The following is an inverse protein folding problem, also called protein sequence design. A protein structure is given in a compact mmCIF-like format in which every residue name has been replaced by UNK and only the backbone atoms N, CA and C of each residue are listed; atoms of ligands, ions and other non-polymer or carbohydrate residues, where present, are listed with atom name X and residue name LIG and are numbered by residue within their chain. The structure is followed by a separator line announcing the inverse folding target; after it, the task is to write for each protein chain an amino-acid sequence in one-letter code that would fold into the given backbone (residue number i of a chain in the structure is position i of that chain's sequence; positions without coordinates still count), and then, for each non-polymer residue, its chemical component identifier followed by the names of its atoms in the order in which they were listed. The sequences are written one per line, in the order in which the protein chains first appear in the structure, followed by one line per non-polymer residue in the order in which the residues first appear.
data_IF_581137726896
#
_entry.id   IF_581137726896
#
_cell.length_a   1.000
_cell.length_b   1.000
_cell.length_c   1.000
_cell.angle_alpha   90.00
_cell.angle_beta   90.00
_cell.angle_gamma   90.00
#
_symmetry.space_group_name_H-M   'P 1'
#
loop_
_entity.id
_entity.type
_entity.pdbx_description
1 polymer ?
#
# COMPACT_ATOMS: atom_id res chain seq x y z
N UNK A 1 -21.84 -22.39 -21.30
CA UNK A 1 -22.01 -21.08 -20.77
C UNK A 1 -21.37 -21.36 -19.48
N UNK A 2 -21.03 -20.20 -19.02
CA UNK A 2 -19.89 -19.91 -17.15
C UNK A 2 -18.58 -20.93 -17.40
N UNK A 3 -17.48 -20.35 -18.01
CA UNK A 3 -17.34 -19.07 -17.50
C UNK A 3 -15.90 -19.32 -16.40
N UNK A 4 -14.64 -19.92 -16.94
CA UNK A 4 -13.16 -19.70 -16.44
C UNK A 4 -12.91 -18.73 -15.96
N UNK A 5 -12.89 -18.53 -14.69
CA UNK A 5 -12.37 -17.47 -14.25
C UNK A 5 -11.05 -18.19 -12.94
N UNK A 6 -10.21 -18.70 -12.84
CA UNK A 6 -9.34 -19.63 -12.09
C UNK A 6 -8.25 -19.36 -12.79
N UNK A 7 -7.53 -18.32 -12.95
CA UNK A 7 -5.98 -18.08 -13.78
C UNK A 7 -5.43 -16.73 -14.21
N UNK A 8 -4.53 -16.54 -12.98
CA UNK A 8 -3.33 -15.32 -13.85
C UNK A 8 -2.99 -14.35 -11.83
N UNK A 9 -2.56 -15.44 -11.30
CA UNK A 9 -1.93 -14.29 -10.11
C UNK A 9 -0.35 -15.10 -10.60
N UNK A 10 0.63 -14.30 -10.67
CA UNK A 10 2.05 -14.81 -10.89
C UNK A 10 2.63 -15.47 -9.67
N UNK A 11 3.08 -16.57 -9.81
CA UNK A 11 3.27 -17.52 -8.59
C UNK A 11 5.02 -17.39 -8.67
N UNK A 12 5.26 -16.01 -8.56
CA UNK A 12 7.07 -16.22 -8.43
C UNK A 12 7.55 -14.91 -7.99
N UNK A 13 7.62 -14.23 -6.91
CA UNK A 13 8.26 -13.37 -6.71
C UNK A 13 9.78 -13.94 -5.83
N UNK A 14 10.74 -13.86 -6.96
CA UNK A 14 12.07 -14.13 -6.69
C UNK A 14 12.50 -13.34 -6.16
N UNK A 15 12.91 -13.01 -4.77
CA UNK A 15 13.82 -12.01 -4.06
C UNK A 15 15.42 -11.71 -4.90
N UNK A 16 15.35 -11.01 -6.09
CA UNK A 16 15.83 -10.79 -6.69
C UNK A 16 16.87 -9.36 -6.83
N UNK A 17 16.02 -8.44 -5.60
CA UNK A 17 16.55 -6.94 -5.18
C UNK A 17 15.50 -7.01 -3.83
N UNK A 18 16.22 -6.12 -3.15
CA UNK A 18 15.90 -5.71 -1.74
C UNK A 18 14.69 -5.06 -1.53
N UNK A 19 13.63 -5.33 -2.19
CA UNK A 19 11.95 -4.70 -2.15
C UNK A 19 10.87 -5.34 -1.32
N UNK A 20 10.76 -5.12 0.27
CA UNK A 20 9.53 -5.38 0.74
C UNK A 20 8.31 -4.93 -0.12
N UNK A 21 7.98 -5.96 -0.49
CA UNK A 21 5.51 -6.09 -1.40
C UNK A 21 5.40 -6.71 -0.02
N UNK A 22 4.18 -5.56 0.25
CA UNK A 22 3.18 -6.04 1.12
C UNK A 22 2.11 -6.68 0.56
N UNK A 23 1.69 -8.15 1.04
CA UNK A 23 0.97 -8.95 0.35
C UNK A 23 -0.26 -9.49 1.15
N UNK A 24 -0.39 -8.95 2.71
CA UNK A 24 -1.14 -8.85 3.77
C UNK A 24 -1.17 -8.08 4.56
N UNK A 25 -2.43 -7.32 4.97
CA UNK A 25 -2.68 -5.90 5.87
C UNK A 25 -3.46 -7.14 6.89
N UNK A 26 -3.48 -6.74 8.21
CA UNK A 26 -3.46 -7.47 9.03
C UNK A 26 -3.77 -5.84 10.05
N UNK A 27 -5.39 -5.49 10.67
CA UNK A 27 -5.89 -4.52 10.89
C UNK A 27 -6.28 -4.65 11.96
N UNK A 28 -5.95 -3.72 13.06
CA UNK A 28 -7.37 -3.67 14.36
C UNK A 28 -8.15 -2.63 13.84
N UNK A 29 -9.55 -3.55 14.40
CA UNK A 29 -10.61 -3.17 13.43
C UNK A 29 -11.12 -1.85 15.13
N UNK A 30 -11.03 -2.36 16.21
CA UNK A 30 -11.75 -1.04 17.04
C UNK A 30 -10.70 -0.18 17.38
N UNK A 31 -9.67 0.23 17.44
CA UNK A 31 -8.99 1.28 17.65
C UNK A 31 -8.63 1.79 16.51
N UNK A 32 -7.75 1.06 15.23
CA UNK A 32 -7.26 1.33 13.85
C UNK A 32 -8.06 2.12 13.30
N UNK A 33 -9.42 1.20 12.96
CA UNK A 33 -10.95 1.70 11.94
C UNK A 33 -11.87 2.24 12.86
N UNK A 34 -11.53 2.38 13.86
CA UNK A 34 -12.90 2.73 15.19
C UNK A 34 -14.17 2.54 15.75
N UNK A 35 -14.01 0.96 15.34
CA UNK A 35 -15.03 0.03 15.69
C UNK A 35 -15.46 0.56 17.47
N UNK A 36 -14.61 0.27 18.18
CA UNK A 36 -14.86 0.79 19.27
C UNK A 36 -16.16 0.73 20.30
N UNK A 37 -17.33 1.77 19.29
CA UNK A 37 -18.35 2.08 19.98
C UNK A 37 -19.71 1.07 19.32
N UNK A 38 -18.87 0.28 18.63
CA UNK A 38 -19.94 -1.12 18.25
C UNK A 38 -20.83 -0.28 17.06
N UNK A 39 -20.15 0.72 16.09
CA UNK A 39 -21.36 1.22 14.77
C UNK A 39 -20.21 1.07 13.62
N UNK A 40 -21.28 0.75 12.91
CA UNK A 40 -20.34 0.22 11.46
C UNK A 40 -19.11 1.21 10.80
N UNK A 41 -18.38 0.85 10.51
CA UNK A 41 -17.88 1.76 9.34
C UNK A 41 -18.33 2.62 8.30
N UNK A 42 -17.99 3.55 8.49
CA UNK A 42 -18.54 3.97 6.97
C UNK A 42 -18.06 3.84 5.65
N UNK A 43 -18.74 4.06 4.72
CA UNK A 43 -18.66 3.97 3.41
C UNK A 43 -17.11 4.43 2.71
N UNK A 44 -16.41 5.64 3.35
CA UNK A 44 -15.06 5.80 2.81
C UNK A 44 -13.92 4.79 3.52
N UNK A 45 -14.30 4.64 4.80
CA UNK A 45 -13.52 3.62 5.30
C UNK A 45 -13.56 2.57 4.14
N UNK A 46 -14.49 1.49 4.46
CA UNK A 46 -14.81 0.37 3.41
C UNK A 46 -13.86 0.74 2.26
N UNK A 47 -13.97 1.87 1.92
CA UNK A 47 -13.76 2.51 0.26
C UNK A 47 -12.42 2.53 -0.27
N UNK A 48 -11.57 2.33 1.38
CA UNK A 48 -9.57 2.47 1.37
C UNK A 48 -9.59 1.07 1.87
N UNK A 49 -10.42 0.03 1.99
CA UNK A 49 -10.28 -0.91 2.47
C UNK A 49 -10.06 -1.84 1.10
N UNK A 50 -11.13 -1.57 0.13
CA UNK A 50 -11.67 -2.00 -0.65
C UNK A 50 -9.92 -1.56 -2.10
N UNK A 51 -9.37 -0.31 -1.79
CA UNK A 51 -8.47 -0.28 -2.28
C UNK A 51 -7.41 -0.99 -2.30
N UNK A 52 -7.31 -1.71 -0.99
CA UNK A 52 -6.17 -2.83 -1.21
C UNK A 52 -6.27 -3.74 -1.35
N UNK A 53 -7.65 -4.30 -1.09
CA UNK A 53 -8.19 -5.28 -2.04
C UNK A 53 -7.94 -5.60 -3.47
N UNK A 54 -7.68 -4.49 -4.02
CA UNK A 54 -8.50 -3.88 -5.67
C UNK A 54 -6.50 -4.44 -6.42
N UNK A 55 -5.84 -3.81 -5.36
CA UNK A 55 -4.24 -3.66 -5.42
C UNK A 55 -3.54 -5.00 -5.31
N UNK A 56 -4.49 -6.33 -4.67
CA UNK A 56 -4.41 -7.88 -5.02
C UNK A 56 -3.86 -8.54 -3.85
N UNK A 57 -3.56 -7.15 -2.98
CA UNK A 57 -3.10 -7.03 -1.56
C UNK A 57 -4.41 -7.82 -0.69
N UNK A 58 -4.28 -8.96 0.58
CA UNK A 58 -5.39 -9.62 1.13
C UNK A 58 -5.39 -8.81 2.52
N UNK A 59 -6.06 -8.27 3.02
CA UNK A 59 -7.01 -8.21 4.08
C UNK A 59 -7.45 -9.22 5.14
N UNK A 60 -6.72 -8.86 6.37
CA UNK A 60 -7.16 -9.54 7.75
C UNK A 60 -7.03 -8.49 8.60
N UNK A 61 -8.93 -8.18 8.69
CA UNK A 61 -9.15 -7.47 10.21
C UNK A 61 -9.02 -8.27 11.33
N UNK A 62 -8.30 -7.64 12.72
CA UNK A 62 -8.47 -8.28 13.63
C UNK A 62 -9.44 -7.75 14.76
N UNK A 63 -9.71 -8.59 15.59
CA UNK A 63 -10.78 -8.16 16.67
C UNK A 63 -11.01 -8.99 17.88
N UNK A 64 -11.70 -8.47 18.80
CA UNK A 64 -12.04 -9.19 20.11
C UNK A 64 -13.14 -9.95 19.75
N UNK A 65 -13.91 -9.39 18.18
CA UNK A 65 -15.36 -9.64 18.36
C UNK A 65 -15.34 -11.08 17.43
N UNK A 66 -16.40 -11.99 17.48
CA UNK A 66 -16.34 -13.01 16.03
C UNK A 66 -17.22 -12.30 14.98
N UNK A 67 -16.85 -13.86 13.83
CA UNK A 67 -17.19 -13.41 12.69
C UNK A 67 -18.36 -12.62 12.22
N UNK A 68 -19.40 -12.94 12.77
CA UNK A 68 -20.94 -12.34 12.87
C UNK A 68 -21.00 -10.51 12.99
N UNK A 69 -20.40 -10.56 14.07
CA UNK A 69 -20.22 -8.92 14.81
C UNK A 69 -19.06 -8.25 13.66
N UNK A 70 -17.99 -8.92 13.71
CA UNK A 70 -17.12 -8.26 12.76
C UNK A 70 -17.24 -8.05 11.20
N UNK A 71 -18.70 -8.49 10.90
CA UNK A 71 -18.84 -8.77 9.19
C UNK A 71 -19.82 -7.73 9.74
N UNK A 72 -20.94 -7.37 10.46
CA UNK A 72 -21.71 -6.04 11.03
C UNK A 72 -21.21 -4.80 10.90
N UNK A 73 -19.60 -4.84 11.54
CA UNK A 73 -19.46 -3.51 11.76
C UNK A 73 -18.61 -3.17 9.81
N UNK A 74 -18.26 -4.26 9.25
CA UNK A 74 -17.86 -4.14 7.72
C UNK A 74 -19.26 -3.80 7.00
N UNK A 75 -20.05 -3.59 7.62
CA UNK A 75 -21.73 -3.16 6.95
C UNK A 75 -21.77 -3.85 6.10
N UNK A 76 -21.46 -5.55 6.56
CA UNK A 76 -21.62 -6.85 5.83
C UNK A 76 -20.70 -7.31 4.11
N UNK A 77 -19.88 -6.44 4.03
CA UNK A 77 -18.86 -6.64 3.45
C UNK A 77 -17.99 -8.04 3.44
N UNK A 78 -18.21 -9.11 2.84
CA UNK A 78 -17.63 -10.21 3.35
C UNK A 78 -16.35 -10.23 2.70
N UNK A 79 -16.10 -9.16 1.59
CA UNK A 79 -14.26 -9.51 0.81
C UNK A 79 -13.91 -8.67 1.92
N UNK A 80 -13.99 -7.90 2.80
CA UNK A 80 -12.79 -7.70 3.92
C UNK A 80 -12.83 -8.28 4.73
N UNK A 81 -13.90 -9.54 4.93
CA UNK A 81 -13.44 -10.56 5.75
C UNK A 81 -13.39 -12.05 5.35
N UNK A 82 -12.32 -12.09 4.26
CA UNK A 82 -11.60 -13.38 3.67
C UNK A 82 -10.76 -13.95 4.41
N UNK A 83 -9.98 -13.04 5.12
CA UNK A 83 -8.91 -13.60 6.03
C UNK A 83 -9.33 -12.34 6.99
N UNK A 84 -9.28 -13.40 8.40
CA UNK A 84 -9.04 -12.90 9.56
C UNK A 84 -8.51 -13.33 11.01
N UNK A 85 -8.45 -12.63 11.87
CA UNK A 85 -7.93 -12.59 13.35
C UNK A 85 -9.35 -12.32 13.94
N UNK A 86 -9.96 -13.28 14.50
CA UNK A 86 -11.20 -13.12 15.49
C UNK A 86 -10.84 -13.32 16.77
N UNK A 87 -11.76 -13.07 17.70
CA UNK A 87 -11.72 -13.27 19.17
C UNK A 87 -10.62 -13.55 19.26
N UNK A 88 -9.64 -12.38 19.15
CA UNK A 88 -8.52 -12.56 19.86
C UNK A 88 -7.25 -13.72 19.65
N UNK A 89 -7.82 -14.43 18.48
CA UNK A 89 -6.50 -15.41 18.21
C UNK A 89 -7.65 -16.76 18.07
N UNK A 90 -8.85 -16.77 18.89
CA UNK A 90 -9.68 -18.17 19.17
C UNK A 90 -10.05 -18.69 17.88
N UNK A 91 -10.85 -17.87 16.90
CA UNK A 91 -11.15 -17.83 15.70
C UNK A 91 -10.31 -17.20 14.66
N UNK A 92 -9.99 -17.93 13.54
CA UNK A 92 -9.75 -18.02 12.62
C UNK A 92 -9.76 -18.20 11.37
N UNK A 93 -10.45 -17.13 10.06
CA UNK A 93 -10.92 -17.21 8.82
C UNK A 93 -9.60 -16.98 7.77
N UNK A 94 -10.00 -18.00 6.64
CA UNK A 94 -8.49 -17.56 6.02
C UNK A 94 -9.52 -18.66 4.28
N UNK A 95 -9.34 -16.99 3.24
CA UNK A 95 -10.00 -17.12 1.95
C UNK A 95 -11.97 -17.60 2.26
N UNK A 96 -12.15 -16.77 3.06
CA UNK A 96 -13.55 -17.26 3.71
C UNK A 96 -13.50 -18.14 4.49
N UNK A 97 -13.01 -18.90 4.58
CA UNK A 97 -13.28 -20.36 5.52
C UNK A 97 -13.06 -20.31 7.35
N UNK A 98 -14.19 -21.06 8.00
CA UNK A 98 -13.30 -20.63 9.39
C UNK A 98 -12.44 -22.01 9.39
N UNK A 99 -11.63 -21.64 10.02
CA UNK A 99 -10.05 -22.61 10.61
C UNK A 99 -9.91 -23.36 11.89
N UNK A 100 -9.90 -24.47 12.03
CA UNK A 100 -9.28 -25.22 13.44
C UNK A 100 -8.15 -23.89 14.07
N UNK A 101 -7.78 -23.48 15.08
CA UNK A 101 -6.65 -23.13 15.54
C UNK A 101 -6.51 -23.47 17.16
N UNK A 102 -5.45 -23.51 17.84
CA UNK A 102 -4.75 -23.44 18.82
C UNK A 102 -4.47 -22.04 19.33
N UNK A 103 -4.42 -21.07 18.67
CA UNK A 103 -4.02 -19.67 19.23
C UNK A 103 -4.59 -19.28 20.24
N UNK A 104 -4.04 -18.70 21.55
CA UNK A 104 -4.74 -18.29 22.72
C UNK A 104 -4.51 -16.76 22.66
N UNK A 105 -3.73 -16.29 21.70
CA UNK A 105 -3.71 -14.94 21.85
C UNK A 105 -3.64 -14.10 20.17
N UNK A 106 -3.92 -12.77 20.35
CA UNK A 106 -3.99 -11.90 18.56
C UNK A 106 -2.85 -12.80 17.81
N UNK A 107 -1.62 -12.38 18.07
CA UNK A 107 -0.50 -12.33 17.74
C UNK A 107 -0.59 -14.05 17.54
N UNK A 108 -0.38 -15.13 18.30
CA UNK A 108 -0.48 -16.67 17.54
C UNK A 108 -1.19 -16.64 16.59
N UNK A 109 -2.34 -16.28 17.01
CA UNK A 109 -3.87 -16.15 15.69
C UNK A 109 -2.96 -15.48 14.13
N UNK A 110 -2.35 -14.36 14.29
CA UNK A 110 -1.93 -13.58 13.03
C UNK A 110 -0.91 -14.36 12.39
N UNK A 111 -0.20 -14.85 13.31
CA UNK A 111 1.42 -16.07 12.78
C UNK A 111 0.48 -17.06 12.35
N UNK A 112 -0.29 -18.27 12.64
CA UNK A 112 -1.04 -18.82 12.17
C UNK A 112 -1.52 -18.78 11.17
N UNK A 113 -2.71 -17.85 10.87
CA UNK A 113 -2.91 -17.00 9.57
C UNK A 113 -1.92 -16.90 8.79
N UNK A 114 -0.65 -16.29 9.20
CA UNK A 114 0.63 -16.24 7.76
C UNK A 114 0.90 -17.04 7.27
N UNK A 115 1.20 -18.05 7.89
CA UNK A 115 1.46 -19.27 7.74
C UNK A 115 0.97 -20.15 7.04
N UNK A 116 -0.38 -19.80 6.72
CA UNK A 116 -1.84 -20.55 5.71
C UNK A 116 -1.86 -19.85 4.39
N UNK A 117 -1.59 -18.87 4.44
CA UNK A 117 -0.91 -17.86 3.71
C UNK A 117 -0.17 -17.67 2.78
N UNK A 118 1.11 -18.72 3.61
CA UNK A 118 1.91 -18.61 2.89
C UNK A 118 2.62 -17.15 2.93
N UNK A 119 2.59 -16.20 3.74
CA UNK A 119 3.48 -14.73 3.85
C UNK A 119 4.39 -14.87 4.76
N UNK A 120 5.12 -14.47 4.73
CA UNK A 120 6.50 -14.42 5.28
C UNK A 120 6.60 -12.88 6.05
N UNK A 121 7.06 -12.25 7.75
CA UNK A 121 7.00 -11.18 7.86
C UNK A 121 7.18 -9.83 7.71
N UNK A 122 8.33 -10.17 6.63
CA UNK A 122 8.62 -8.96 5.59
C UNK A 122 7.40 -9.12 4.19
N UNK A 123 6.48 -9.45 4.17
CA UNK A 123 5.45 -9.39 3.73
C UNK A 123 4.28 -8.99 3.82
N UNK A 124 4.46 -8.31 5.38
CA UNK A 124 2.92 -8.37 6.00
C UNK A 124 3.18 -6.59 6.47
N UNK A 125 1.89 -5.99 6.44
CA UNK A 125 1.75 -4.46 6.88
C UNK A 125 0.82 -5.14 8.55
N UNK A 126 1.00 -4.65 9.32
CA UNK A 126 0.77 -4.83 10.94
C UNK A 126 0.19 -3.11 11.19
N UNK A 127 -1.13 -2.97 11.06
CA UNK A 127 -1.73 -1.50 11.21
C UNK A 127 -2.57 -2.07 12.89
N UNK A 128 -1.87 -2.08 13.99
CA UNK A 128 -2.27 -1.60 15.60
C UNK A 128 -2.95 -0.71 16.07
N UNK A 129 -3.77 -0.52 17.20
CA UNK A 129 -4.17 0.17 17.69
C UNK A 129 -4.58 -0.42 19.05
N UNK A 130 -4.32 -1.74 19.62
CA UNK A 130 -4.97 -2.17 20.79
C UNK A 130 -3.52 -2.64 21.49
N UNK A 131 -3.13 -2.55 22.85
CA UNK A 131 -2.41 -3.41 23.67
C UNK A 131 -2.23 -4.34 23.10
N UNK A 132 -3.30 -5.32 22.28
CA UNK A 132 -3.27 -6.53 22.13
C UNK A 132 -2.30 -6.89 20.72
N UNK A 133 -2.10 -5.97 20.21
CA UNK A 133 -1.49 -5.84 19.06
C UNK A 133 0.03 -5.29 18.80
N UNK A 134 1.01 -5.03 20.21
CA UNK A 134 2.34 -4.50 20.87
C UNK A 134 3.26 -5.83 20.47
N UNK A 135 2.56 -7.03 20.36
CA UNK A 135 3.62 -8.38 20.35
C UNK A 135 4.04 -8.07 18.70
N UNK A 136 2.89 -8.16 17.69
CA UNK A 136 2.76 -8.39 16.62
C UNK A 136 3.67 -6.80 16.07
N UNK A 137 3.67 -5.47 16.60
CA UNK A 137 3.72 -4.55 16.16
C UNK A 137 5.59 -4.67 16.58
N UNK A 138 6.10 -5.18 17.47
CA UNK A 138 7.23 -5.16 17.72
C UNK A 138 7.68 -6.40 16.57
N UNK A 139 7.11 -7.28 16.35
CA UNK A 139 7.99 -8.68 15.54
C UNK A 139 7.60 -7.75 13.96
N UNK A 140 6.73 -7.18 13.41
CA UNK A 140 6.50 -6.97 11.67
C UNK A 140 7.53 -5.80 11.63
N UNK A 141 8.53 -6.23 10.83
CA UNK A 141 9.18 -4.69 10.25
C UNK A 141 8.37 -4.17 9.40
N UNK A 142 7.55 -3.93 8.74
CA UNK A 142 6.09 -3.14 8.28
C UNK A 142 5.25 -2.94 9.36
N UNK A 143 5.26 -1.97 10.95
CA UNK A 143 4.55 -1.99 11.64
C UNK A 143 4.05 -0.55 11.99
N UNK A 144 2.68 -0.26 12.19
CA UNK A 144 2.07 1.08 12.30
C UNK A 144 1.49 0.99 13.01
N UNK A 145 1.23 2.21 13.89
CA UNK A 145 0.43 2.40 15.01
C UNK A 145 -0.30 4.03 14.68
N UNK A 146 -1.54 4.69 14.95
CA UNK A 146 -2.29 5.63 15.33
C UNK A 146 -2.15 6.23 16.02
N UNK A 147 -2.02 8.02 16.09
CA UNK A 147 -1.52 8.73 17.32
C UNK A 147 -2.84 8.81 18.44
N UNK A 148 -3.30 8.27 18.33
CA UNK A 148 -4.69 7.75 19.49
C UNK A 148 -4.43 6.21 19.96
N UNK A 149 -3.34 5.56 19.42
CA UNK A 149 -2.91 4.00 19.91
C UNK A 149 -2.77 3.78 21.51
N UNK A 150 -3.09 2.86 21.70
CA UNK A 150 -2.57 2.23 23.05
C UNK A 150 -1.10 2.88 23.35
N UNK A 151 -0.42 3.23 24.77
CA UNK A 151 0.67 3.33 24.98
C UNK A 151 1.52 1.62 24.58
N UNK A 152 1.10 1.13 24.49
CA UNK A 152 1.73 -0.23 24.38
C UNK A 152 1.94 -0.81 22.82
N UNK A 153 1.01 -0.59 22.13
CA UNK A 153 1.00 -0.04 20.63
C UNK A 153 1.69 0.60 19.99
N UNK A 154 1.49 2.20 20.54
CA UNK A 154 2.40 2.93 20.19
C UNK A 154 3.95 2.89 20.30
N UNK A 155 4.69 2.47 21.30
CA UNK A 155 6.05 2.20 21.73
C UNK A 155 6.38 1.16 21.28
N UNK A 156 5.72 -0.20 20.75
CA UNK A 156 6.16 -1.68 19.99
C UNK A 156 6.03 -0.91 18.38
N UNK A 157 5.29 -0.03 17.76
CA UNK A 157 5.55 0.11 16.67
C UNK A 157 6.51 0.78 15.80
N UNK A 158 7.06 0.52 14.73
CA UNK A 158 7.86 1.21 13.86
C UNK A 158 7.97 2.32 12.84
N UNK A 159 6.86 2.43 12.80
CA UNK A 159 6.18 3.86 12.67
C UNK A 159 5.32 4.55 13.03
N UNK A 160 4.53 5.22 13.08
CA UNK A 160 3.51 6.20 13.34
C UNK A 160 2.32 6.96 12.61
N UNK A 161 1.10 7.21 12.21
CA UNK A 161 0.43 7.59 11.28
C UNK A 161 -0.75 8.67 12.49
N UNK A 162 -1.01 9.91 11.54
CA UNK A 162 -2.22 10.49 12.08
C UNK A 162 -3.46 9.68 12.58
N UNK A 163 -4.19 10.29 13.49
CA UNK A 163 -5.20 9.49 13.95
C UNK A 163 -6.02 8.73 13.05
N UNK A 164 -6.79 7.94 14.06
CA UNK A 164 -8.69 7.44 13.25
C UNK A 164 -9.28 9.24 12.49
N UNK A 165 -9.57 9.82 12.87
CA UNK A 165 -10.23 11.11 12.44
C UNK A 165 -9.39 11.87 11.57
N UNK A 166 -8.46 11.71 11.21
CA UNK A 166 -7.22 12.50 10.79
C UNK A 166 -6.68 12.10 9.15
N UNK A 167 -7.27 10.86 8.85
CA UNK A 167 -6.89 10.35 7.66
C UNK A 167 -6.24 9.36 7.72
N UNK A 168 -5.04 9.20 8.80
CA UNK A 168 -3.95 8.61 8.69
C UNK A 168 -4.00 7.15 8.31
N UNK A 169 -5.12 6.29 8.02
CA UNK A 169 -5.33 5.24 7.70
C UNK A 169 -5.58 5.41 6.04
N UNK A 170 -6.46 5.85 5.90
CA UNK A 170 -6.72 6.23 4.20
C UNK A 170 -5.21 7.13 3.59
N UNK A 171 -4.12 7.51 3.86
CA UNK A 171 -3.23 7.46 3.42
C UNK A 171 -2.32 6.41 3.06
N UNK A 172 -2.76 5.30 4.50
CA UNK A 172 -1.25 4.41 4.34
C UNK A 172 -2.32 3.52 3.47
N UNK A 173 -3.72 2.96 3.47
CA UNK A 173 -4.84 2.42 2.39
C UNK A 173 -3.87 2.61 1.07
N UNK A 174 -3.78 3.96 0.44
CA UNK A 174 -3.57 4.50 -0.67
C UNK A 174 -2.06 4.19 -0.91
N UNK A 175 -1.07 4.39 -0.24
CA UNK A 175 0.34 4.41 -0.13
C UNK A 175 1.21 2.50 -0.50
N UNK A 176 -0.01 2.06 0.53
CA UNK A 176 0.59 0.40 0.10
C UNK A 176 -0.33 0.43 -1.51
N UNK A 177 -1.62 0.70 -1.61
CA UNK A 177 -2.50 0.20 -2.67
C UNK A 177 -1.24 0.37 -3.56
N UNK A 178 -1.18 2.00 -4.10
CA UNK A 178 0.03 2.90 -5.21
C UNK A 178 1.50 1.70 -5.72
N UNK A 179 2.26 1.49 -3.98
CA UNK A 179 3.00 0.56 -3.72
C UNK A 179 3.10 -1.01 -4.46
N UNK A 180 2.05 -1.58 -4.39
CA UNK A 180 1.89 -2.86 -4.89
C UNK A 180 1.44 -2.67 -6.27
N UNK A 181 1.17 -1.31 -6.87
CA UNK A 181 0.19 -1.47 -8.33
C UNK A 181 1.87 -1.39 -9.39
N UNK A 182 2.56 -0.47 -8.47
CA UNK A 182 3.77 -0.14 -9.57
C UNK A 182 5.31 -1.10 -8.99
N UNK A 183 5.18 -2.02 -8.36
CA UNK A 183 6.11 -2.97 -7.29
C UNK A 183 7.16 -2.58 -6.44
N UNK A 184 6.84 -1.52 -5.94
CA UNK A 184 7.62 -0.60 -5.28
C UNK A 184 7.86 -0.76 -3.61
N UNK A 185 8.36 -0.54 -2.67
CA UNK A 185 8.03 -0.37 -1.87
C UNK A 185 8.05 0.72 -0.99
N UNK A 186 6.22 0.19 -0.17
CA UNK A 186 5.62 1.69 0.04
C UNK A 186 6.78 3.05 0.92
N UNK A 187 6.12 3.92 0.60
CA UNK A 187 6.66 5.59 1.02
C UNK A 187 7.37 5.57 2.19
N UNK A 188 5.69 4.67 3.54
CA UNK A 188 6.15 5.10 5.08
C UNK A 188 7.12 4.13 4.89
N UNK A 189 7.99 2.77 4.59
CA UNK A 189 8.86 2.04 5.11
C UNK A 189 9.49 2.45 4.68
N UNK A 190 10.08 3.12 3.45
CA UNK A 190 11.30 3.88 3.01
C UNK A 190 11.87 5.20 3.68
N UNK A 191 10.54 5.67 4.36
CA UNK A 191 11.05 6.86 5.23
C UNK A 191 11.41 6.50 6.84
N UNK A 192 10.81 4.89 7.19
CA UNK A 192 11.34 4.49 8.56
C UNK A 192 12.66 4.07 8.39
N UNK A 193 13.39 3.87 7.40
CA UNK A 193 14.61 3.52 7.20
C UNK A 193 15.68 4.67 6.84
N UNK A 194 15.25 5.40 6.26
CA UNK A 194 15.84 6.97 6.15
C UNK A 194 15.95 7.22 7.52
N UNK A 195 15.15 7.25 7.97
CA UNK A 195 14.96 7.97 9.93
C UNK A 195 15.62 6.82 11.27
N UNK A 196 15.79 5.83 10.78
CA UNK A 196 16.79 4.64 11.47
C UNK A 196 18.44 4.71 11.00
N UNK A 197 18.78 5.12 9.54
CA UNK A 197 19.83 5.37 9.53
C UNK A 197 20.72 6.62 9.85
N UNK A 198 19.65 7.57 10.29
CA UNK A 198 19.90 8.94 10.60
C UNK A 198 19.85 10.33 9.86
N UNK A 199 18.67 10.11 8.84
CA UNK A 199 18.40 10.86 7.50
C UNK A 199 17.16 10.99 8.05
N UNK A 200 16.79 11.90 9.22
CA UNK A 200 15.44 12.11 9.98
C UNK A 200 14.52 12.90 8.28
N UNK A 201 13.94 12.19 8.28
CA UNK A 201 12.50 12.48 7.81
C UNK A 201 11.48 12.33 8.29
N UNK A 202 10.95 13.22 9.24
CA UNK A 202 9.35 13.29 9.78
C UNK A 202 8.57 13.26 8.59
N UNK A 203 8.10 12.20 8.82
CA UNK A 203 6.16 12.15 8.10
C UNK A 203 5.42 13.02 8.22
N UNK A 204 5.54 14.42 7.30
CA UNK A 204 5.15 15.34 7.64
C UNK A 204 5.81 16.81 7.67
N UNK A 205 7.29 16.62 7.62
CA UNK A 205 7.75 18.03 7.09
C UNK A 205 8.14 17.68 5.61
N UNK A 206 7.59 18.58 5.17
CA UNK A 206 7.88 18.65 3.79
C UNK A 206 9.42 18.84 3.83
N UNK A 207 10.23 18.14 2.66
CA UNK A 207 11.52 18.50 1.99
C UNK A 207 11.23 20.13 2.01
N UNK A 208 11.71 21.02 2.39
CA UNK A 208 11.88 22.38 1.76
C UNK A 208 13.21 21.85 0.26
N UNK A 209 12.72 20.41 -1.01
CA UNK A 209 13.43 20.41 -1.65
C UNK A 209 13.24 22.03 -2.10
N UNK A 210 14.64 22.97 -2.64
CA UNK A 210 14.68 24.24 -3.13
C UNK A 210 13.73 24.49 -4.33
N UNK A 211 13.03 25.48 -4.13
CA UNK A 211 12.19 25.42 -5.61
C UNK A 211 13.08 25.93 -6.85
N UNK A 212 13.18 24.79 -7.14
CA UNK A 212 13.64 24.70 -8.91
C UNK A 212 12.36 24.57 -9.87
N UNK A 213 12.84 26.00 -10.24
CA UNK A 213 11.66 26.51 -11.08
C UNK A 213 11.18 25.16 -12.54
N UNK A 214 10.11 24.85 -12.28
CA UNK A 214 9.80 23.93 -12.95
C UNK A 214 10.42 23.45 -14.42
N UNK A 215 11.06 22.24 -14.86
CA UNK A 215 11.38 21.55 -16.03
C UNK A 215 10.05 20.66 -16.06
N UNK A 216 9.16 20.45 -15.08
CA UNK A 216 7.93 19.53 -15.65
C UNK A 216 7.86 19.33 -16.93
N UNK A 217 7.41 20.65 -16.93
CA UNK A 217 6.37 20.92 -18.45
C UNK A 217 7.34 20.61 -19.65
N UNK A 218 8.61 21.23 -19.46
CA UNK A 218 9.87 21.00 -20.78
C UNK A 218 9.82 19.80 -20.83
N UNK A 219 9.89 18.66 -19.94
CA UNK A 219 10.76 17.17 -20.18
C UNK A 219 9.44 16.41 -20.74
N UNK A 220 8.06 16.54 -20.20
CA UNK A 220 6.75 16.45 -20.76
C UNK A 220 6.61 16.66 -22.31
N UNK A 221 6.88 18.10 -23.01
CA UNK A 221 6.81 18.67 -24.27
C UNK A 221 7.95 17.69 -24.66
N UNK A 222 8.91 17.76 -24.73
CA UNK A 222 10.42 17.39 -25.45
C UNK A 222 9.62 15.89 -25.22
N UNK A 223 9.60 14.75 -24.58
CA UNK A 223 9.06 13.47 -25.01
C UNK A 223 8.04 13.55 -25.91
N UNK A 224 6.65 14.67 -25.85
CA UNK A 224 5.79 14.59 -26.66
C UNK A 224 6.61 14.54 -28.01
N UNK A 225 6.93 15.68 -28.32
CA UNK A 225 7.76 15.99 -29.91
C UNK A 225 8.60 15.06 -29.97
N UNK A 226 9.34 14.56 -29.25
CA UNK A 226 10.06 13.40 -29.82
C UNK A 226 9.38 12.36 -30.49
N UNK A 227 8.45 11.59 -29.65
CA UNK A 227 7.62 10.57 -30.08
C UNK A 227 7.13 10.84 -31.15
N UNK A 228 5.93 12.08 -31.15
CA UNK A 228 5.51 12.45 -32.67
C UNK A 228 6.50 12.41 -33.71
N UNK A 229 7.41 13.12 -33.57
CA UNK A 229 8.68 13.47 -34.60
C UNK A 229 9.07 12.04 -35.23
N UNK A 230 9.40 11.25 -34.56
CA UNK A 230 9.58 9.86 -34.62
C UNK A 230 8.82 9.01 -35.15
N UNK A 231 7.15 9.23 -35.16
CA UNK A 231 6.65 8.48 -35.30
C UNK A 231 5.96 8.84 -37.39
N UNK A 232 6.04 10.25 -37.45
CA UNK A 232 5.89 10.82 -38.04
C UNK A 232 7.31 10.23 -39.34
N UNK A 233 8.55 10.41 -38.82
CA UNK A 233 9.62 9.86 -39.64
C UNK A 233 9.51 8.09 -40.46
N UNK A 234 8.91 7.27 -38.85
CA UNK A 234 8.86 6.25 -39.63
C UNK A 234 7.55 5.98 -40.39
N UNK A 235 6.40 6.67 -40.44
CA UNK A 235 5.69 6.97 -41.55
C UNK A 235 5.84 7.11 -43.03
N UNK A 236 6.68 8.54 -43.25
CA UNK A 236 7.38 9.09 -44.01
C UNK A 236 8.25 7.91 -44.78
N UNK A 237 8.81 7.33 -44.07
CA UNK A 237 10.01 6.19 -44.72
C UNK A 237 10.94 6.81 -44.92
N UNK A 238 11.98 7.49 -43.74
CA UNK A 238 12.58 8.83 -44.46
C UNK A 238 14.07 7.36 -44.48
N UNK A 239 13.98 6.84 -43.67
CA UNK A 239 15.26 6.25 -42.87
C UNK A 239 14.90 4.38 -43.30
N UNK A 240 14.64 4.13 -45.13
CA UNK A 240 14.68 2.68 -45.25
C UNK A 240 16.07 1.85 -44.73
N UNK A 241 17.06 2.14 -43.83
CA UNK A 241 17.99 1.55 -43.45
C UNK A 241 17.42 0.96 -42.26
N UNK A 242 17.96 -0.50 -41.84
CA UNK A 242 18.53 -1.41 -40.95
C UNK A 242 18.65 -0.23 -39.28
N UNK A 243 20.18 0.29 -40.16
CA UNK A 243 20.57 1.50 -39.22
C UNK A 243 19.81 2.74 -38.61
N UNK A 244 18.75 3.09 -39.78
CA UNK A 244 18.20 4.08 -39.76
C UNK A 244 17.00 3.55 -38.84
N UNK A 245 16.18 2.89 -38.49
CA UNK A 245 15.13 1.93 -37.58
C UNK A 245 15.79 1.53 -36.73
N UNK A 246 17.01 1.37 -36.21
CA UNK A 246 17.45 1.29 -34.87
C UNK A 246 17.35 2.73 -33.78
N UNK A 247 18.06 3.89 -34.80
CA UNK A 247 17.90 5.54 -34.45
C UNK A 247 16.98 5.63 -33.79
N UNK A 248 15.57 5.61 -34.75
CA UNK A 248 14.42 5.98 -34.44
C UNK A 248 13.24 5.24 -33.16
N UNK A 249 14.04 3.61 -32.97
CA UNK A 249 13.53 2.89 -31.95
C UNK A 249 13.87 3.86 -30.56
N UNK A 250 15.51 3.57 -30.67
CA UNK A 250 16.04 3.99 -29.65
C UNK A 250 15.57 5.84 -29.32
N UNK A 251 15.35 6.36 -30.02
CA UNK A 251 14.67 7.79 -30.23
C UNK A 251 13.22 7.79 -29.76
N UNK A 252 12.52 7.25 -30.03
CA UNK A 252 11.17 6.60 -29.14
C UNK A 252 11.28 6.23 -27.61
N UNK A 253 12.11 5.56 -27.85
CA UNK A 253 11.96 5.08 -26.17
C UNK A 253 13.19 5.74 -25.65
N UNK A 254 13.79 6.66 -25.39
CA UNK A 254 13.78 8.28 -24.68
C UNK A 254 13.32 8.80 -25.07
N UNK A 255 12.35 9.28 -25.98
CA UNK A 255 10.91 9.84 -25.85
C UNK A 255 9.88 9.74 -25.06
N UNK A 256 9.77 8.27 -24.48
CA UNK A 256 8.88 7.58 -23.78
C UNK A 256 9.43 7.89 -22.41
N UNK A 257 10.31 7.58 -22.06
CA UNK A 257 10.80 7.86 -20.92
C UNK A 257 11.20 9.17 -20.30
N UNK A 258 11.36 9.76 -21.23
CA UNK A 258 11.46 11.56 -20.81
C UNK A 258 9.98 12.23 -20.81
N UNK A 259 8.77 11.34 -21.24
CA UNK A 259 7.41 11.45 -21.16
C UNK A 259 7.04 10.95 -19.51
N UNK A 260 7.52 10.39 -19.01
CA UNK A 260 6.95 9.46 -17.88
C UNK A 260 7.90 10.08 -16.81
N UNK A 261 9.13 10.55 -16.86
CA UNK A 261 10.06 11.53 -15.85
C UNK A 261 9.00 12.94 -16.26
N UNK A 262 8.75 13.42 -17.05
CA UNK A 262 7.62 14.46 -16.59
C UNK A 262 6.32 14.16 -15.78
N UNK A 263 5.99 13.06 -16.03
CA UNK A 263 4.72 12.68 -15.66
C UNK A 263 4.73 12.20 -14.08
N UNK A 264 6.08 12.08 -13.70
CA UNK A 264 6.29 11.75 -11.91
C UNK A 264 6.21 13.36 -11.52
N UNK A 265 7.41 13.83 -11.99
CA UNK A 265 7.84 15.27 -11.44
C UNK A 265 6.08 16.52 -11.21
N UNK A 266 5.32 15.92 -12.72
CA UNK A 266 4.05 16.89 -12.24
C UNK A 266 3.14 16.20 -11.14
N UNK A 267 3.13 14.83 -10.92
CA UNK A 267 2.64 13.86 -9.73
C UNK A 267 2.98 14.95 -8.66
N UNK A 268 4.39 14.58 -8.24
CA UNK A 268 4.65 15.31 -7.15
C UNK A 268 4.62 16.63 -6.76
N UNK A 269 4.63 17.60 -8.12
CA UNK A 269 4.47 18.85 -7.99
C UNK A 269 2.26 19.29 -7.62
N UNK A 270 1.68 18.70 -7.71
CA UNK A 270 0.53 18.47 -7.18
C UNK A 270 0.07 17.93 -6.00
N UNK A 271 0.81 16.70 -5.56
CA UNK A 271 0.41 16.47 -4.13
C UNK A 271 1.69 17.60 -3.29
N UNK A 272 2.27 18.54 -3.68
CA UNK A 272 2.86 19.23 -3.00
C UNK A 272 1.84 20.30 -3.12
N UNK A 273 1.19 20.95 -3.78
CA UNK A 273 0.30 21.79 -4.07
C UNK A 273 -0.94 21.83 -3.68
N UNK A 274 -1.48 20.22 -3.33
CA UNK A 274 -2.80 19.80 -2.87
C UNK A 274 -2.24 19.70 -0.93
N UNK A 275 -1.03 19.46 -0.93
CA UNK A 275 -0.35 19.56 0.62
C UNK A 275 -0.85 21.23 1.38
N UNK A 276 -0.14 22.05 0.64
CA UNK A 276 0.13 23.63 0.71
C UNK A 276 -1.73 24.15 0.67
N UNK A 277 -2.68 23.71 0.03
CA UNK A 277 -3.81 24.31 -0.08
C UNK A 277 -4.08 23.68 1.52
N UNK A 278 -3.87 22.24 2.04
CA UNK A 278 -5.07 22.07 3.22
C UNK A 278 -4.04 22.23 4.92
N UNK A 279 -3.22 23.34 4.49
CA UNK A 279 -2.85 23.98 5.45
C UNK A 279 -2.58 25.19 6.06
N UNK A 280 -3.91 26.31 4.80
CA UNK A 280 -4.78 27.01 4.96
C UNK A 280 -6.01 26.66 5.81
#
# INVERSE_FOLDING_TARGET
MMSSFGERYPRHWTQEEGFRLIRLVLVDMDHALGTRDGRPLDRQTIAQLHQVLHAGIRLAPMSARGRADALALLGGDESCLQNAVLRNGAELVADGMVLPTRATTRADGARELMRRLDVGRDEVLVLGGATADAELLSAVPASVATTDASKAAWEAAKSHLKGLHEGGVAQLCQDVADAAEWGEEPAFLRAAEAADSGVRAEFGATPQQAAGKGHAGLFMFLGIVVVVAGFVLYLSNTFPSIAGMMVLTVGLLVGVALFYMGLTQRRDARKARKAARRGE
#
